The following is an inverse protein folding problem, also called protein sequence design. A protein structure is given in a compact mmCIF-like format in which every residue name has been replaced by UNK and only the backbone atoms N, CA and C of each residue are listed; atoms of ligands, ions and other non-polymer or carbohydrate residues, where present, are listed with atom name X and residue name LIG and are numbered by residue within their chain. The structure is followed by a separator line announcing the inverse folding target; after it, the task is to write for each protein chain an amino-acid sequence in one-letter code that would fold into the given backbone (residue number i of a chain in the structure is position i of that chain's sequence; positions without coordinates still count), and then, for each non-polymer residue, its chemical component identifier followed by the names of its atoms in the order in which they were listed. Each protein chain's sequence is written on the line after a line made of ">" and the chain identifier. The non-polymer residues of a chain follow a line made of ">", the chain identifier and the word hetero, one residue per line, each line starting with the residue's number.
data_IF_551025035589
#
_entry.id   IF_551025035589
#
_cell.length_a   1.000
_cell.length_b   1.000
_cell.length_c   1.000
_cell.angle_alpha   90.00
_cell.angle_beta   90.00
_cell.angle_gamma   90.00
#
_symmetry.space_group_name_H-M   'P 1'
#
loop_
_entity.id
_entity.type
_entity.pdbx_description
1 polymer ?
#
# COMPACT_ATOMS: atom_id res chain seq x y z
N UNK A 1 58.77 31.87 -20.77
CA UNK A 1 57.74 31.98 -19.44
C UNK A 1 56.65 30.91 -19.55
N UNK A 2 56.40 29.63 -19.25
CA UNK A 2 55.57 28.70 -18.53
C UNK A 2 54.83 28.88 -17.69
N UNK A 3 53.46 29.32 -18.42
CA UNK A 3 52.33 29.56 -17.43
C UNK A 3 51.33 28.04 -16.50
N UNK A 4 51.71 28.06 -15.49
CA UNK A 4 51.13 26.79 -14.72
C UNK A 4 49.82 27.31 -14.73
N UNK A 5 49.14 27.05 -15.39
CA UNK A 5 47.40 26.49 -14.94
C UNK A 5 46.66 25.58 -13.40
N UNK A 6 46.23 25.97 -12.94
CA UNK A 6 45.99 24.89 -11.42
C UNK A 6 44.80 25.10 -11.98
N UNK A 7 44.55 23.80 -12.12
CA UNK A 7 43.21 23.10 -12.00
C UNK A 7 42.65 22.82 -10.36
N UNK A 8 41.71 23.83 -10.32
CA UNK A 8 41.21 23.79 -8.95
C UNK A 8 39.88 22.88 -9.01
N UNK A 9 40.10 21.60 -8.46
CA UNK A 9 39.35 20.58 -8.68
C UNK A 9 38.14 20.97 -6.88
N UNK A 10 37.34 21.62 -7.28
CA UNK A 10 36.20 21.56 -6.08
C UNK A 10 35.43 20.07 -5.99
N UNK A 11 35.94 19.66 -4.93
CA UNK A 11 35.43 18.18 -3.72
C UNK A 11 33.66 18.65 -3.66
N UNK A 12 33.02 18.40 -4.38
CA UNK A 12 31.40 18.34 -3.76
C UNK A 12 31.32 17.85 -3.01
N UNK A 13 31.26 17.66 -1.57
CA UNK A 13 30.48 16.65 -0.81
C UNK A 13 29.52 15.76 -1.07
N UNK A 14 29.88 14.88 -1.53
CA UNK A 14 28.37 14.20 -2.52
C UNK A 14 27.55 13.71 -0.64
N UNK A 15 26.33 14.38 -0.71
CA UNK A 15 25.72 14.16 0.59
C UNK A 15 24.97 12.80 -0.28
N UNK A 16 25.80 11.73 0.12
CA UNK A 16 25.04 10.24 0.75
C UNK A 16 23.39 10.64 1.61
N UNK A 17 22.56 11.05 0.49
CA UNK A 17 21.07 10.99 0.86
C UNK A 17 20.94 8.81 1.18
N UNK A 18 20.69 8.61 2.22
CA UNK A 18 20.30 7.09 2.35
C UNK A 18 18.89 7.52 2.28
N UNK A 19 19.24 6.74 1.00
CA UNK A 19 17.48 6.67 0.34
C UNK A 19 16.52 5.80 0.89
N UNK A 20 15.95 6.03 2.03
CA UNK A 20 15.33 5.13 2.61
C UNK A 20 14.40 5.29 3.40
N UNK A 21 14.42 6.27 4.14
CA UNK A 21 13.81 7.17 5.44
C UNK A 21 12.87 8.60 4.72
N UNK A 22 12.85 9.18 4.05
CA UNK A 22 12.17 10.46 3.75
C UNK A 22 10.65 9.87 3.55
N UNK A 23 10.03 10.45 3.91
CA UNK A 23 8.28 10.66 3.75
C UNK A 23 8.22 11.05 2.18
N UNK A 24 7.19 10.89 1.88
CA UNK A 24 6.70 11.99 0.55
C UNK A 24 5.07 12.43 0.65
N UNK A 25 4.95 13.23 -0.05
CA UNK A 25 3.58 13.94 0.14
C UNK A 25 2.82 13.59 -0.83
N UNK A 26 1.90 12.66 -0.61
CA UNK A 26 0.71 12.36 -1.56
C UNK A 26 0.94 12.33 -2.81
N UNK A 27 0.30 13.81 -2.80
CA UNK A 27 0.11 14.23 -4.04
C UNK A 27 1.15 14.62 -5.16
N UNK A 28 2.40 15.16 -4.51
CA UNK A 28 3.51 15.23 -4.81
C UNK A 28 4.53 14.24 -4.31
N UNK A 29 4.95 13.32 -5.34
CA UNK A 29 5.52 12.49 -4.94
C UNK A 29 7.60 12.55 -5.19
N UNK A 30 7.63 14.27 -5.62
CA UNK A 30 8.97 14.52 -5.48
C UNK A 30 9.59 15.13 -4.53
N UNK A 31 8.06 15.43 -4.28
CA UNK A 31 8.58 16.46 -2.49
C UNK A 31 8.83 15.35 -1.54
N UNK A 32 9.92 15.37 -1.12
CA UNK A 32 10.29 14.42 0.07
C UNK A 32 9.88 15.36 1.50
N UNK A 33 8.52 15.09 2.31
CA UNK A 33 8.33 15.53 3.76
C UNK A 33 9.52 15.50 4.55
N UNK A 34 10.02 16.16 5.63
CA UNK A 34 10.74 16.06 6.52
C UNK A 34 10.25 15.25 7.45
N UNK A 35 11.05 14.54 8.03
CA UNK A 35 10.17 12.96 8.74
C UNK A 35 9.74 13.53 9.91
N UNK A 36 8.71 13.00 9.87
CA UNK A 36 8.16 13.20 10.90
C UNK A 36 8.57 12.61 12.22
N UNK A 37 9.36 13.97 13.26
CA UNK A 37 10.03 13.73 14.07
C UNK A 37 9.17 12.25 15.16
N UNK A 38 10.01 11.22 15.24
CA UNK A 38 9.48 10.07 15.42
C UNK A 38 8.67 9.87 16.84
N UNK A 39 8.85 10.74 17.79
CA UNK A 39 8.78 11.35 18.99
C UNK A 39 7.38 11.92 19.27
N UNK A 40 5.93 11.01 18.86
CA UNK A 40 5.09 11.36 19.84
C UNK A 40 4.59 10.51 20.43
N UNK A 41 4.26 11.28 21.69
CA UNK A 41 3.87 11.06 23.10
C UNK A 41 2.55 11.05 23.03
N UNK A 42 1.33 10.32 23.65
CA UNK A 42 0.11 10.25 23.97
C UNK A 42 -0.12 10.62 25.25
N UNK A 43 -0.72 11.74 25.18
CA UNK A 43 -1.05 12.85 26.64
C UNK A 43 -1.88 11.85 27.77
N UNK A 44 -3.09 11.39 26.86
CA UNK A 44 -3.57 9.76 27.56
C UNK A 44 -3.72 8.58 26.97
N UNK A 45 -4.24 7.80 27.18
CA UNK A 45 -4.84 6.44 26.48
C UNK A 45 -5.78 6.99 25.59
N UNK A 46 -4.97 7.20 24.54
CA UNK A 46 -6.71 7.83 23.31
C UNK A 46 -6.73 6.56 23.10
N UNK A 47 -8.32 6.36 22.57
CA UNK A 47 -8.96 5.17 22.22
C UNK A 47 -9.06 5.24 20.41
N UNK A 48 -8.88 4.39 19.48
CA UNK A 48 -8.47 4.30 17.94
C UNK A 48 -8.42 3.18 17.66
N UNK A 49 -10.23 3.57 16.89
CA UNK A 49 -10.94 2.49 15.94
C UNK A 49 -10.68 2.37 14.56
N UNK A 50 -9.97 1.10 14.27
CA UNK A 50 -9.53 1.54 12.28
C UNK A 50 -10.91 0.13 12.12
N UNK A 51 -11.24 0.80 10.83
CA UNK A 51 -12.04 0.16 10.07
C UNK A 51 -10.89 -0.36 8.12
N UNK A 52 -10.91 -1.82 8.38
CA UNK A 52 -10.62 -1.85 7.05
C UNK A 52 -11.84 -2.91 6.30
N UNK A 53 -11.43 -2.74 4.76
CA UNK A 53 -11.92 -3.50 3.62
C UNK A 53 -12.04 -5.38 4.33
N UNK A 54 -11.01 -5.59 4.38
CA UNK A 54 -10.69 -7.21 4.38
C UNK A 54 -9.47 -7.52 4.92
N UNK A 55 -9.26 -8.57 5.91
CA UNK A 55 -8.32 -9.02 6.67
C UNK A 55 -7.58 -10.35 5.53
N UNK A 56 -8.91 -10.45 4.94
CA UNK A 56 -8.18 -11.80 4.43
C UNK A 56 -7.02 -11.32 3.45
N UNK A 57 -7.00 -10.30 2.87
CA UNK A 57 -5.71 -10.03 2.28
C UNK A 57 -4.51 -9.68 3.16
N UNK A 58 -3.24 -10.18 3.04
CA UNK A 58 -2.15 -10.01 3.83
C UNK A 58 -1.64 -8.37 3.68
N UNK A 59 -2.01 -8.01 2.51
CA UNK A 59 -2.00 -6.20 3.15
C UNK A 59 -2.37 -5.73 3.83
N UNK A 60 -3.92 -5.76 4.36
CA UNK A 60 -4.28 -4.94 5.82
C UNK A 60 -3.86 -5.86 7.20
N UNK A 61 -3.02 -7.14 6.82
CA UNK A 61 -2.90 -7.71 7.86
C UNK A 61 -1.50 -7.18 8.54
N UNK A 62 -0.53 -6.73 7.40
CA UNK A 62 0.97 -6.15 7.52
C UNK A 62 0.49 -4.64 8.22
N UNK A 63 -0.53 -3.51 7.71
CA UNK A 63 -1.25 -2.53 8.23
C UNK A 63 -1.79 -2.79 9.33
N UNK A 64 -2.58 -3.68 9.86
CA UNK A 64 -2.77 -4.10 11.31
C UNK A 64 -1.36 -4.61 12.18
N UNK A 65 -0.64 -5.19 11.56
CA UNK A 65 0.89 -5.25 12.83
C UNK A 65 1.29 -4.22 12.91
N UNK A 66 1.41 -3.27 11.86
CA UNK A 66 2.43 -1.75 12.42
C UNK A 66 1.33 -0.58 13.11
N UNK A 67 0.19 -0.98 13.08
CA UNK A 67 -0.62 0.00 14.01
C UNK A 67 -0.99 -0.63 15.18
N UNK A 68 -0.78 -1.84 15.26
CA UNK A 68 -0.47 -2.62 17.11
C UNK A 68 0.56 -2.37 17.44
N UNK A 69 1.54 -2.38 16.54
CA UNK A 69 3.32 -1.87 17.49
C UNK A 69 3.40 -0.50 17.72
N UNK A 70 2.65 -0.05 16.83
CA UNK A 70 2.49 1.96 17.17
C UNK A 70 1.93 1.75 18.47
N UNK A 71 0.67 1.27 18.74
CA UNK A 71 -0.29 1.13 19.79
C UNK A 71 0.15 0.77 21.29
N UNK A 72 1.24 -0.33 20.54
CA UNK A 72 2.15 -0.69 22.15
C UNK A 72 2.68 0.86 22.08
N UNK A 73 3.63 0.92 21.28
CA UNK A 73 5.02 1.67 21.84
C UNK A 73 4.40 3.44 22.55
N UNK A 74 2.95 3.86 21.48
CA UNK A 74 2.77 5.25 22.21
C UNK A 74 1.53 5.25 23.29
N UNK A 75 1.33 4.16 23.64
CA UNK A 75 0.55 3.64 24.97
C UNK A 75 -0.96 3.95 24.57
N UNK A 76 -1.88 3.35 23.31
CA UNK A 76 -3.26 3.93 22.94
C UNK A 76 -3.68 2.42 22.78
N UNK A 77 -5.24 2.58 22.63
CA UNK A 77 -6.01 1.45 22.55
C UNK A 77 -6.34 1.35 21.06
N UNK A 78 -6.60 -0.07 20.84
CA UNK A 78 -6.66 -0.03 19.20
C UNK A 78 -7.78 -1.13 19.04
N UNK A 79 -8.97 -0.54 18.71
CA UNK A 79 -10.07 -1.58 18.15
C UNK A 79 -9.81 -1.68 16.54
N UNK A 80 -9.99 -2.53 16.05
CA UNK A 80 -10.01 -2.92 14.42
C UNK A 80 -11.57 -3.68 13.95
N UNK A 81 -12.19 -3.36 12.97
CA UNK A 81 -13.37 -4.01 12.05
C UNK A 81 -13.01 -3.87 11.06
N UNK A 82 -13.61 -5.48 10.27
CA UNK A 82 -13.13 -5.48 8.58
C UNK A 82 -14.73 -5.64 8.51
N UNK A 83 -15.14 -5.24 7.15
CA UNK A 83 -16.03 -5.05 5.88
C UNK A 83 -16.27 -6.65 5.88
N UNK A 84 -15.23 -7.57 5.42
CA UNK A 84 -15.56 -8.78 4.87
C UNK A 84 -15.01 -8.86 3.40
N UNK A 85 -14.93 -7.88 2.90
CA UNK A 85 -14.33 -7.64 1.51
C UNK A 85 -14.56 -5.87 0.65
N UNK A 86 -14.32 -5.74 -0.47
CA UNK A 86 -14.65 -4.62 -0.92
C UNK A 86 -15.91 -4.01 -1.70
N UNK A 87 -16.99 -4.75 -1.56
CA UNK A 87 -18.25 -4.87 -1.46
C UNK A 87 -18.88 -4.82 -0.43
N UNK A 88 -18.48 -4.71 0.51
CA UNK A 88 -19.07 -4.64 2.12
C UNK A 88 -19.38 -3.20 2.71
N UNK A 89 -19.49 -2.03 1.47
CA UNK A 89 -19.38 -0.87 2.26
C UNK A 89 -20.72 -0.41 3.16
N UNK A 90 -21.82 -0.91 3.11
CA UNK A 90 -22.89 -1.08 3.59
C UNK A 90 -22.56 -1.24 5.57
N UNK A 91 -21.49 -2.37 5.54
CA UNK A 91 -21.05 -3.02 6.74
C UNK A 91 -20.14 -1.86 7.19
N UNK A 92 -19.31 -1.12 6.48
CA UNK A 92 -18.25 0.07 7.22
C UNK A 92 -18.93 0.65 7.64
N UNK A 93 -20.26 1.07 7.01
CA UNK A 93 -21.12 2.11 7.81
C UNK A 93 -21.47 1.73 8.96
N UNK A 94 -21.93 0.47 9.25
CA UNK A 94 -22.38 0.32 10.37
C UNK A 94 -21.44 0.38 11.47
N UNK A 95 -20.25 0.11 11.22
CA UNK A 95 -18.92 -0.21 11.99
C UNK A 95 -18.50 1.32 12.72
N UNK A 96 -19.02 2.29 11.48
CA UNK A 96 -18.73 4.01 12.59
C UNK A 96 -19.27 3.76 13.85
N UNK A 97 -20.51 3.23 13.87
CA UNK A 97 -21.29 3.29 14.90
C UNK A 97 -20.69 2.56 16.15
N UNK A 98 -20.57 1.15 16.00
CA UNK A 98 -19.59 0.33 16.99
C UNK A 98 -18.21 1.18 17.46
N UNK A 99 -17.84 1.93 16.49
CA UNK A 99 -16.69 2.51 16.95
C UNK A 99 -17.14 3.68 18.11
N UNK A 100 -18.40 4.07 17.85
CA UNK A 100 -18.88 5.57 18.64
C UNK A 100 -19.47 4.72 19.82
N UNK A 101 -20.02 3.51 19.99
CA UNK A 101 -20.30 3.27 21.09
C UNK A 101 -19.08 2.44 22.05
N UNK A 102 -18.17 1.73 21.23
CA UNK A 102 -16.77 1.66 21.97
C UNK A 102 -16.11 2.84 22.82
N UNK A 103 -16.37 3.86 22.21
CA UNK A 103 -15.98 5.25 23.06
C UNK A 103 -14.89 5.68 22.02
N UNK A 104 -14.27 5.47 20.93
CA UNK A 104 -13.43 5.77 20.23
C UNK A 104 -13.17 7.51 19.80
N UNK A 105 -11.84 7.73 20.13
CA UNK A 105 -11.28 9.07 20.55
C UNK A 105 -11.33 9.50 18.70
N UNK A 106 -10.58 8.71 17.82
CA UNK A 106 -10.36 8.43 16.58
C UNK A 106 -11.07 7.42 15.74
N UNK A 107 -11.14 7.89 14.35
CA UNK A 107 -11.22 6.51 13.26
C UNK A 107 -10.06 6.84 12.61
N UNK A 108 -9.68 5.36 12.05
CA UNK A 108 -8.45 5.30 11.18
C UNK A 108 -9.23 3.97 9.88
N UNK A 109 -9.81 5.16 8.76
CA UNK A 109 -10.62 4.28 8.18
C UNK A 109 -9.77 4.34 6.70
N UNK A 110 -9.67 2.66 6.29
CA UNK A 110 -9.85 2.16 5.50
C UNK A 110 -10.76 2.20 4.30
N UNK A 111 -11.00 2.39 3.55
CA UNK A 111 -12.24 2.96 2.36
C UNK A 111 -12.28 1.69 2.16
N UNK A 112 -13.82 0.89 1.84
CA UNK A 112 -14.28 0.39 0.67
C UNK A 112 -14.22 0.61 -0.76
N UNK A 113 -14.61 1.94 -0.44
CA UNK A 113 -15.11 2.75 -2.14
C UNK A 113 -14.11 3.95 -1.95
N UNK A 114 -14.37 4.37 -3.00
CA UNK A 114 -13.72 6.01 -3.36
C UNK A 114 -14.35 7.40 -2.79
N UNK A 115 -15.83 6.99 -2.31
CA UNK A 115 -16.74 7.81 -1.78
C UNK A 115 -17.39 7.56 -0.57
N UNK A 116 -17.25 7.79 0.30
CA UNK A 116 -17.99 7.61 1.61
C UNK A 116 -19.25 9.09 1.80
N UNK A 117 -20.32 8.90 1.32
CA UNK A 117 -21.53 9.51 1.54
C UNK A 117 -21.48 9.90 2.60
N UNK A 118 -22.43 10.61 3.23
CA UNK A 118 -22.56 11.18 4.60
C UNK A 118 -21.73 10.92 5.80
N UNK A 119 -20.20 10.73 5.68
CA UNK A 119 -19.23 10.67 6.57
C UNK A 119 -19.11 11.28 7.89
N UNK A 120 -19.40 12.88 7.52
CA UNK A 120 -19.43 13.27 8.71
C UNK A 120 -20.69 13.41 9.28
N UNK A 121 -21.86 13.36 8.88
CA UNK A 121 -22.88 12.69 9.66
C UNK A 121 -22.77 11.66 10.42
N UNK A 122 -22.22 11.03 9.93
CA UNK A 122 -21.91 9.47 10.40
C UNK A 122 -20.94 9.43 11.64
N UNK A 123 -20.12 10.01 11.34
CA UNK A 123 -18.78 9.92 12.80
C UNK A 123 -18.99 11.33 13.23
N UNK A 124 -19.73 12.32 12.89
CA UNK A 124 -20.28 13.57 14.16
C UNK A 124 -18.74 14.37 14.47
N UNK A 125 -18.39 14.09 15.33
CA UNK A 125 -17.28 15.12 16.35
C UNK A 125 -15.73 14.53 16.10
N UNK A 126 -16.15 12.85 15.84
CA UNK A 126 -15.08 12.14 15.83
C UNK A 126 -13.44 12.52 14.40
N UNK A 127 -12.43 12.71 14.78
CA UNK A 127 -11.66 13.07 13.92
C UNK A 127 -11.39 11.60 13.06
N UNK A 128 -11.42 11.40 11.52
CA UNK A 128 -11.12 10.42 10.64
C UNK A 128 -9.90 10.97 10.07
N UNK A 129 -8.59 9.89 10.24
CA UNK A 129 -7.57 9.47 9.46
C UNK A 129 -7.71 8.92 8.56
N UNK A 130 -7.49 9.21 6.92
CA UNK A 130 -8.12 8.17 6.33
C UNK A 130 -6.04 7.43 6.17
N UNK A 131 -6.54 5.71 5.56
CA UNK A 131 -5.54 5.02 5.84
C UNK A 131 -5.66 4.47 3.90
N UNK A 132 -4.55 4.25 3.31
CA UNK A 132 -4.42 3.10 2.13
C UNK A 132 -5.33 3.95 1.24
N UNK A 133 -6.25 3.65 1.33
CA UNK A 133 -7.73 3.98 0.13
C UNK A 133 -8.06 5.41 0.43
N UNK A 134 -8.00 6.42 -0.64
CA UNK A 134 -8.26 7.50 -0.29
C UNK A 134 -9.61 8.18 -1.07
N UNK A 135 -10.42 8.86 -0.14
CA UNK A 135 -11.87 9.04 -0.16
C UNK A 135 -12.45 10.21 -0.55
N UNK A 136 -11.46 11.24 -0.78
CA UNK A 136 -11.30 12.86 -0.76
C UNK A 136 -12.61 13.83 -0.13
N UNK A 137 -12.79 13.10 1.32
CA UNK A 137 -13.42 14.04 1.91
C UNK A 137 -12.99 15.13 2.68
N UNK A 138 -14.17 16.28 2.93
CA UNK A 138 -13.64 17.32 3.89
C UNK A 138 -13.49 16.81 5.14
N UNK A 139 -14.49 15.63 5.76
CA UNK A 139 -14.03 15.17 7.06
C UNK A 139 -12.88 15.18 7.34
N UNK A 140 -12.20 14.11 6.62
CA UNK A 140 -10.78 13.92 6.85
C UNK A 140 -9.70 14.69 7.20
N UNK A 141 -9.14 14.51 8.38
CA UNK A 141 -8.28 15.33 8.64
C UNK A 141 -6.51 15.09 8.55
N UNK A 142 -6.33 13.94 7.84
CA UNK A 142 -5.00 12.98 7.77
C UNK A 142 -4.80 12.15 6.74
N UNK A 143 -4.25 11.81 5.79
CA UNK A 143 -3.92 10.72 5.06
C UNK A 143 -2.95 10.11 5.48
N UNK A 144 -2.84 9.02 5.61
CA UNK A 144 -1.55 7.69 5.24
C UNK A 144 -2.06 6.97 3.95
N UNK A 145 -1.15 6.85 2.86
CA UNK A 145 -1.65 5.77 1.93
C UNK A 145 -0.62 6.07 0.81
N UNK A 146 -1.11 5.29 -0.17
CA UNK A 146 -0.63 5.00 -1.29
C UNK A 146 -0.72 5.98 -2.58
N UNK A 147 0.24 6.81 -3.68
CA UNK A 147 -0.17 7.06 -4.72
C UNK A 147 -0.52 5.93 -5.65
N UNK A 148 -1.73 5.16 -5.79
CA UNK A 148 -1.87 4.32 -6.57
C UNK A 148 -1.57 4.13 -8.19
N UNK A 149 -1.38 5.34 -8.71
CA UNK A 149 -1.33 6.07 -10.05
C UNK A 149 0.73 5.92 -9.97
N UNK A 150 1.54 6.44 -9.12
CA UNK A 150 2.59 5.90 -9.33
C UNK A 150 3.15 4.48 -8.53
N UNK A 151 2.40 4.08 -7.88
CA UNK A 151 2.92 3.14 -6.96
C UNK A 151 2.43 1.70 -8.55
N UNK A 152 2.12 1.75 -9.65
CA UNK A 152 1.55 1.12 -11.02
C UNK A 152 2.39 1.51 -11.89
N UNK A 153 2.77 2.74 -11.50
CA UNK A 153 3.49 3.12 -12.91
C UNK A 153 4.86 2.50 -13.02
N UNK A 154 5.66 2.48 -11.48
CA UNK A 154 6.83 1.82 -11.15
C UNK A 154 6.77 0.26 -12.28
N UNK A 155 6.27 -0.70 -12.00
CA UNK A 155 5.74 -1.91 -12.54
C UNK A 155 5.83 -1.78 -13.79
N UNK A 156 5.08 -0.91 -14.33
CA UNK A 156 4.97 -0.48 -15.87
C UNK A 156 6.29 -0.09 -16.27
N UNK A 157 7.05 0.52 -16.11
CA UNK A 157 8.68 0.61 -16.09
C UNK A 157 9.09 -0.45 -16.13
N UNK A 158 9.28 -0.56 -15.13
CA UNK A 158 10.17 -1.91 -14.90
C UNK A 158 10.00 -3.00 -15.50
N UNK A 159 8.76 -2.86 -16.11
CA UNK A 159 8.29 -4.32 -17.40
C UNK A 159 9.03 -3.52 -18.72
N UNK A 160 8.71 -2.07 -19.34
CA UNK A 160 9.20 -1.49 -20.08
C UNK A 160 10.61 -2.12 -20.49
N UNK A 161 11.57 -1.88 -19.53
CA UNK A 161 13.07 -1.83 -19.31
C UNK A 161 13.64 -3.65 -19.31
N UNK A 162 12.38 -4.04 -19.26
CA UNK A 162 12.72 -5.68 -18.85
C UNK A 162 12.45 -6.31 -20.11
N UNK A 163 11.92 -5.73 -21.03
CA UNK A 163 11.22 -6.40 -22.33
C UNK A 163 12.68 -6.19 -23.30
N UNK A 164 13.27 -5.22 -22.75
CA UNK A 164 14.74 -4.90 -23.59
C UNK A 164 14.14 -3.93 -25.28
N UNK A 165 12.74 -3.92 -25.64
CA UNK A 165 12.44 -3.58 -26.27
C UNK A 165 11.50 -4.50 -27.52
N UNK A 166 11.69 -5.68 -27.19
CA UNK A 166 10.36 -6.52 -27.36
C UNK A 166 9.01 -6.72 -27.61
N UNK A 167 7.99 -6.43 -28.24
CA UNK A 167 6.85 -6.67 -27.84
C UNK A 167 6.48 -7.44 -26.55
N UNK A 168 5.28 -7.22 -25.77
CA UNK A 168 4.95 -7.90 -24.73
C UNK A 168 3.27 -7.71 -24.83
N UNK A 169 2.79 -9.08 -24.55
CA UNK A 169 0.75 -8.95 -24.57
C UNK A 169 0.45 -8.64 -22.88
N UNK A 170 -0.21 -8.10 -22.30
CA UNK A 170 -0.35 -8.14 -20.71
C UNK A 170 -1.55 -8.20 -20.47
N UNK A 171 -2.08 -8.91 -19.21
CA UNK A 171 -3.24 -8.85 -18.76
C UNK A 171 -3.14 -8.35 -17.75
N UNK A 172 -4.33 -7.18 -17.48
CA UNK A 172 -4.06 -6.49 -16.33
C UNK A 172 -5.12 -6.49 -15.58
N UNK A 173 -4.79 -7.25 -14.12
CA UNK A 173 -5.95 -7.14 -13.30
C UNK A 173 -5.32 -6.17 -11.96
N UNK A 174 -6.19 -5.25 -11.76
CA UNK A 174 -6.12 -4.10 -10.79
C UNK A 174 -6.75 -4.30 -9.61
N UNK A 175 -7.51 -4.91 -9.40
CA UNK A 175 -8.31 -5.25 -8.31
C UNK A 175 -9.78 -4.72 -8.55
N UNK A 176 -10.71 -4.46 -7.51
CA UNK A 176 -12.39 -4.06 -7.29
C UNK A 176 -12.53 -2.76 -8.25
N UNK A 177 -13.41 -2.57 -9.02
CA UNK A 177 -14.06 -1.66 -9.22
C UNK A 177 -14.35 -0.75 -8.38
N UNK A 178 -14.16 0.84 -8.80
CA UNK A 178 -14.39 1.60 -7.83
C UNK A 178 -14.19 1.97 -6.38
N UNK A 179 -12.80 0.58 -6.15
CA UNK A 179 -12.27 0.86 -5.18
C UNK A 179 -10.78 0.69 -4.92
N UNK A 180 -10.11 0.56 -3.75
CA UNK A 180 -8.57 0.49 -3.84
C UNK A 180 -7.71 1.07 -4.68
N UNK A 181 -8.27 2.29 -5.60
CA UNK A 181 -7.24 3.05 -6.18
C UNK A 181 -7.01 2.25 -8.12
N UNK A 182 -7.91 1.29 -8.15
CA UNK A 182 -7.79 0.53 -9.57
C UNK A 182 -7.61 1.12 -10.85
N UNK A 183 -8.26 2.28 -10.90
CA UNK A 183 -8.68 3.25 -11.91
C UNK A 183 -7.41 4.19 -11.96
N UNK A 184 -6.79 4.52 -10.83
CA UNK A 184 -5.12 5.52 -11.06
C UNK A 184 -4.69 4.49 -11.57
N UNK A 185 -4.65 2.74 -11.04
CA UNK A 185 -3.65 2.12 -11.22
C UNK A 185 -3.87 1.90 -12.81
N UNK A 186 -4.66 1.51 -13.61
CA UNK A 186 -4.85 1.25 -14.97
C UNK A 186 -3.98 2.76 -15.60
N UNK A 187 -4.30 3.38 -15.13
CA UNK A 187 -3.67 4.84 -15.68
C UNK A 187 -2.55 4.85 -15.32
N UNK A 188 -1.99 4.72 -14.21
CA UNK A 188 -0.19 4.49 -14.01
C UNK A 188 0.51 3.97 -14.96
N UNK A 189 -0.11 2.26 -15.14
CA UNK A 189 0.14 1.85 -15.56
C UNK A 189 0.08 1.80 -17.14
N UNK A 190 -0.54 2.59 -17.84
CA UNK A 190 -0.86 2.74 -19.59
C UNK A 190 -0.16 3.69 -19.82
N UNK A 191 0.24 4.96 -18.53
CA UNK A 191 1.18 5.98 -18.73
C UNK A 191 2.90 5.30 -18.99
N UNK A 192 2.87 4.56 -18.30
CA UNK A 192 4.35 3.91 -18.07
C UNK A 192 4.62 3.10 -19.44
N UNK A 193 3.91 2.31 -19.80
CA UNK A 193 4.23 1.76 -20.84
C UNK A 193 3.88 2.44 -21.89
N UNK A 194 3.68 3.39 -22.06
CA UNK A 194 3.22 4.56 -23.42
C UNK A 194 4.34 4.49 -24.30
N UNK A 195 4.49 4.57 -25.56
CA UNK A 195 5.71 4.56 -26.39
C UNK A 195 6.23 3.41 -26.64
N UNK A 196 5.84 2.23 -26.14
CA UNK A 196 6.83 1.11 -25.63
C UNK A 196 6.03 0.02 -26.64
N UNK A 197 7.09 -0.98 -26.71
CA UNK A 197 6.11 -2.13 -27.13
C UNK A 197 5.12 -3.09 -26.03
N UNK A 198 5.14 -2.67 -25.35
CA UNK A 198 4.08 -3.82 -24.00
C UNK A 198 2.90 -3.44 -24.49
N UNK A 199 1.93 -3.92 -24.43
CA UNK A 199 0.37 -3.62 -24.99
C UNK A 199 -0.47 -4.64 -24.00
N UNK A 200 -1.00 -3.94 -23.15
CA UNK A 200 -2.36 -4.48 -22.27
C UNK A 200 -3.43 -4.87 -23.50
N UNK A 201 -3.52 -6.35 -23.68
CA UNK A 201 -4.58 -7.28 -24.31
C UNK A 201 -6.15 -6.92 -23.69
N UNK A 202 -5.91 -7.19 -22.62
CA UNK A 202 -6.82 -7.26 -21.51
C UNK A 202 -7.07 -6.64 -20.41
N UNK A 203 -8.03 -5.75 -19.36
CA UNK A 203 -8.51 -5.70 -18.79
C UNK A 203 -9.69 -5.86 -17.64
N UNK A 204 -9.41 -6.93 -16.73
CA UNK A 204 -10.72 -7.41 -15.82
C UNK A 204 -10.58 -6.99 -14.23
N UNK A 205 -11.54 -6.62 -13.98
CA UNK A 205 -11.53 -5.57 -12.59
C UNK A 205 -12.97 -6.89 -11.63
N UNK A 206 -12.09 -6.77 -10.13
CA UNK A 206 -12.70 -7.80 -9.72
C UNK A 206 -12.11 -8.07 -8.00
N UNK A 207 -13.08 -7.87 -6.88
CA UNK A 207 -12.83 -7.95 -5.81
C UNK A 207 -11.05 -8.89 -5.38
N UNK A 208 -10.43 -8.20 -4.46
CA UNK A 208 -9.08 -8.93 -3.90
C UNK A 208 -9.85 -10.42 -2.84
N UNK A 209 -9.88 -10.87 -3.80
CA UNK A 209 -10.55 -12.51 -3.51
C UNK A 209 -9.68 -13.54 -4.59
N UNK A 210 -9.12 -14.53 -3.58
CA UNK A 210 -8.22 -15.55 -4.47
C UNK A 210 -9.12 -15.99 -5.21
N UNK A 211 -10.25 -16.57 -5.01
CA UNK A 211 -11.31 -17.35 -6.27
C UNK A 211 -11.48 -16.35 -7.25
N UNK A 212 -11.90 -15.30 -6.96
CA UNK A 212 -12.25 -14.02 -7.81
C UNK A 212 -11.02 -13.87 -9.08
N UNK A 213 -10.16 -13.96 -8.35
CA UNK A 213 -9.11 -13.10 -8.99
C UNK A 213 -8.38 -14.36 -10.15
N UNK A 214 -8.46 -15.68 -9.60
CA UNK A 214 -8.22 -16.96 -9.55
C UNK A 214 -9.13 -17.00 -11.45
N UNK A 215 -10.95 -17.33 -11.14
CA UNK A 215 -11.62 -17.59 -12.44
C UNK A 215 -11.44 -16.19 -13.45
N UNK A 216 -11.71 -14.96 -12.94
CA UNK A 216 -10.94 -14.24 -14.08
C UNK A 216 -9.38 -14.14 -14.84
N UNK A 217 -8.46 -14.68 -14.39
CA UNK A 217 -7.22 -14.38 -14.70
C UNK A 217 -7.30 -16.11 -15.78
N UNK A 218 -8.23 -17.16 -15.55
CA UNK A 218 -8.61 -18.27 -16.50
C UNK A 218 -9.51 -17.93 -17.65
N UNK A 219 -10.61 -17.06 -17.05
CA UNK A 219 -11.12 -16.06 -18.41
C UNK A 219 -10.56 -15.64 -19.51
N UNK A 220 -9.13 -14.95 -18.89
CA UNK A 220 -8.41 -14.10 -19.52
C UNK A 220 -7.24 -14.82 -20.53
N UNK A 221 -7.00 -15.96 -19.82
CA UNK A 221 -6.44 -16.59 -20.13
C UNK A 221 -6.56 -17.34 -21.28
N UNK A 222 -8.12 -18.06 -21.32
CA UNK A 222 -8.78 -18.45 -22.61
C UNK A 222 -8.99 -17.92 -23.41
N UNK A 223 -9.34 -16.54 -23.63
CA UNK A 223 -9.60 -15.65 -24.50
C UNK A 223 -7.93 -15.08 -25.43
N UNK A 224 -7.20 -15.53 -24.35
CA UNK A 224 -5.60 -14.72 -25.24
C UNK A 224 -4.93 -15.66 -24.36
N UNK A 225 -4.70 -16.64 -25.11
CA UNK A 225 -3.42 -17.88 -25.09
C UNK A 225 -1.89 -18.06 -25.20
N UNK A 226 -2.11 -16.81 -25.77
CA UNK A 226 -0.58 -15.75 -26.47
C UNK A 226 -0.01 -14.59 -25.84
N UNK A 227 -0.85 -14.91 -24.58
CA UNK A 227 -0.24 -13.51 -23.40
C UNK A 227 1.08 -13.70 -22.83
N UNK A 228 2.01 -13.29 -22.51
CA UNK A 228 3.18 -13.20 -21.84
C UNK A 228 3.37 -12.62 -20.92
N UNK A 229 2.67 -11.69 -20.39
CA UNK A 229 2.90 -11.03 -18.75
C UNK A 229 1.24 -11.20 -18.18
N UNK A 230 0.88 -11.11 -16.70
CA UNK A 230 0.06 -11.03 -15.72
C UNK A 230 0.88 -9.93 -14.93
N UNK A 231 0.26 -8.77 -14.80
CA UNK A 231 0.60 -8.04 -14.06
C UNK A 231 -0.73 -7.40 -13.20
N UNK A 232 -0.84 -7.48 -12.02
CA UNK A 232 -2.04 -7.06 -11.03
C UNK A 232 -1.46 -6.72 -9.46
N UNK A 233 -2.73 -6.97 -8.96
CA UNK A 233 -2.27 -6.85 -7.69
C UNK A 233 -2.29 -7.92 -6.73
N UNK A 234 -1.20 -8.44 -5.80
CA UNK A 234 -1.31 -8.71 -4.75
C UNK A 234 -1.65 -10.35 -4.89
N UNK A 235 -3.05 -10.48 -5.02
CA UNK A 235 -4.03 -11.44 -4.87
C UNK A 235 -4.07 -12.11 -6.14
N UNK A 236 -4.07 -11.43 -7.28
CA UNK A 236 -3.85 -11.33 -9.16
C UNK A 236 -2.79 -11.94 -9.35
N UNK A 237 -1.49 -11.30 -8.45
CA UNK A 237 -0.19 -12.33 -9.00
C UNK A 237 -0.09 -13.24 -8.50
N UNK A 238 -0.90 -13.88 -6.90
CA UNK A 238 -0.82 -15.08 -6.18
C UNK A 238 -1.75 -16.00 -7.26
N UNK A 239 -2.82 -15.74 -7.80
CA UNK A 239 -3.66 -16.25 -8.43
C UNK A 239 -2.44 -16.91 -9.82
N UNK A 240 -2.01 -16.27 -10.47
CA UNK A 240 -1.27 -16.29 -11.38
C UNK A 240 -0.12 -16.99 -11.21
N UNK A 241 0.97 -16.86 -10.23
CA UNK A 241 1.77 -18.06 -9.66
C UNK A 241 1.39 -19.28 -9.44
N UNK A 242 -0.31 -19.97 -9.19
CA UNK A 242 -0.91 -20.97 -9.50
C UNK A 242 -0.97 -21.73 -10.91
N UNK A 243 -1.25 -21.16 -11.77
CA UNK A 243 -1.55 -21.48 -13.05
C UNK A 243 -0.61 -22.27 -13.99
N UNK A 244 -0.95 -23.07 -14.05
CA UNK A 244 -0.23 -24.19 -14.89
C UNK A 244 -0.20 -23.95 -16.70
N UNK A 245 0.66 -23.42 -17.11
CA UNK A 245 0.30 -23.14 -18.88
C UNK A 245 1.08 -24.60 -19.03
N UNK A 246 0.65 -24.78 -20.62
CA UNK A 246 1.43 -25.58 -20.87
C UNK A 246 2.85 -26.03 -21.15
N UNK A 247 4.01 -26.97 -21.31
CA UNK A 247 5.07 -26.80 -21.13
C UNK A 247 5.34 -26.46 -22.33
N UNK A 248 6.30 -25.16 -21.82
CA UNK A 248 6.92 -24.42 -22.99
C UNK A 248 6.76 -22.54 -22.75
N UNK A 249 5.87 -22.17 -22.48
CA UNK A 249 5.91 -20.92 -22.19
C UNK A 249 5.64 -20.12 -20.96
N UNK A 250 6.29 -19.92 -20.19
CA UNK A 250 6.34 -19.68 -18.32
C UNK A 250 5.47 -18.10 -19.04
N UNK A 251 4.50 -18.27 -17.79
CA UNK A 251 3.75 -16.67 -17.81
C UNK A 251 5.19 -16.00 -16.95
N UNK A 252 5.06 -14.69 -17.40
CA UNK A 252 5.83 -13.44 -16.46
C UNK A 252 4.72 -12.90 -15.35
N UNK A 253 4.91 -12.85 -14.20
CA UNK A 253 4.38 -12.26 -13.38
C UNK A 253 4.80 -10.92 -12.60
N UNK A 254 4.18 -9.64 -12.87
CA UNK A 254 4.52 -8.76 -12.22
C UNK A 254 3.25 -8.02 -11.28
N UNK A 255 3.71 -7.93 -10.21
CA UNK A 255 2.57 -7.56 -8.70
C UNK A 255 2.85 -5.94 -8.25
N UNK A 256 1.77 -5.47 -8.20
CA UNK A 256 1.42 -4.06 -8.16
C UNK A 256 1.60 -3.71 -6.48
N UNK A 257 1.42 -4.34 -5.53
CA UNK A 257 1.86 -4.67 -4.05
C UNK A 257 2.22 -5.50 -4.00
N UNK A 258 3.18 -5.88 -2.68
CA UNK A 258 3.69 -6.72 -1.81
C UNK A 258 2.52 -7.35 -0.95
N UNK A 259 2.45 -8.88 -1.16
CA UNK A 259 2.01 -9.28 -0.14
C UNK A 259 3.13 -10.39 0.46
N UNK A 260 2.83 -11.52 1.54
CA UNK A 260 3.77 -12.54 2.15
C UNK A 260 3.88 -14.00 0.95
N UNK A 261 2.71 -13.87 0.20
CA UNK A 261 2.86 -15.08 -1.06
C UNK A 261 4.09 -14.56 -2.24
N UNK A 262 3.92 -13.14 -2.69
CA UNK A 262 4.41 -12.35 -3.63
C UNK A 262 5.61 -12.27 -2.98
N UNK A 263 5.82 -11.71 -1.82
CA UNK A 263 7.58 -12.18 -1.00
C UNK A 263 7.84 -13.73 -1.78
N UNK A 264 7.27 -14.73 -1.50
CA UNK A 264 7.75 -16.06 -1.32
C UNK A 264 8.16 -15.78 -2.80
N UNK A 265 6.82 -15.35 -3.36
CA UNK A 265 7.13 -15.70 -4.96
C UNK A 265 8.57 -14.81 -5.71
N UNK A 266 9.29 -13.69 -5.22
CA UNK A 266 10.34 -13.46 -5.61
C UNK A 266 11.24 -13.42 -5.21
N UNK A 267 11.61 -14.87 -4.04
CA UNK A 267 12.58 -15.24 -3.64
C UNK A 267 12.70 -16.66 -4.35
N UNK A 268 11.59 -17.28 -4.72
CA UNK A 268 11.87 -18.36 -5.92
C UNK A 268 11.52 -17.86 -7.45
N UNK A 269 11.66 -16.45 -7.75
CA UNK A 269 11.84 -16.33 -9.21
C UNK A 269 10.76 -16.46 -9.73
N UNK A 270 9.63 -16.57 -8.94
CA UNK A 270 8.36 -16.77 -9.62
C UNK A 270 7.82 -15.03 -10.30
N UNK A 271 8.22 -14.48 -9.58
CA UNK A 271 7.68 -13.04 -9.91
C UNK A 271 8.78 -11.84 -10.23
N UNK A 272 9.02 -11.68 -11.63
CA UNK A 272 9.65 -10.90 -11.86
C UNK A 272 9.91 -9.54 -11.11
N UNK A 273 9.29 -8.75 -10.09
CA UNK A 273 8.98 -7.49 -9.72
C UNK A 273 7.83 -7.41 -8.88
N UNK A 274 8.36 -7.05 -8.16
CA UNK A 274 6.61 -5.97 -7.10
C UNK A 274 7.05 -5.16 -6.74
N UNK A 275 6.22 -3.85 -6.31
CA UNK A 275 5.99 -2.91 -5.73
C UNK A 275 5.72 -2.84 -4.29
N UNK A 276 5.92 -2.38 -3.62
CA UNK A 276 6.04 -2.33 -2.01
C UNK A 276 5.77 -0.69 -1.33
N UNK A 277 4.57 -0.42 -0.79
CA UNK A 277 4.15 0.86 -0.23
C UNK A 277 4.72 1.23 1.36
N UNK A 278 5.34 -0.38 1.97
CA UNK A 278 5.74 0.06 3.19
C UNK A 278 4.37 -0.13 4.16
N UNK A 279 3.53 -1.40 4.06
CA UNK A 279 2.26 -1.56 4.77
C UNK A 279 2.52 -1.64 6.05
N UNK A 280 3.62 -1.83 6.70
CA UNK A 280 3.91 -1.88 8.18
C UNK A 280 3.93 -0.13 8.68
N UNK A 281 4.63 0.24 8.22
CA UNK A 281 5.04 1.89 8.25
C UNK A 281 4.06 2.96 8.12
N UNK A 282 3.22 2.32 7.13
CA UNK A 282 1.35 3.19 6.97
C UNK A 282 0.56 3.06 8.63
N UNK A 283 0.83 1.69 8.41
CA UNK A 283 -0.34 1.12 9.88
C UNK A 283 0.66 2.03 11.37
N UNK A 284 2.06 2.09 11.16
CA UNK A 284 2.62 3.30 12.48
C UNK A 284 2.20 4.47 12.44
N UNK A 285 2.49 5.19 10.83
CA UNK A 285 1.85 6.25 10.64
C UNK A 285 1.01 6.85 10.83
N UNK A 286 -0.40 6.06 10.67
CA UNK A 286 -1.42 6.04 11.23
C UNK A 286 -1.96 6.55 12.47
N UNK A 287 -1.19 5.66 13.20
CA UNK A 287 -1.20 6.14 14.45
C UNK A 287 -0.70 6.99 15.28
N UNK A 288 0.76 7.38 14.84
CA UNK A 288 1.02 8.94 14.81
C UNK A 288 0.37 9.85 14.34
N UNK A 289 -0.43 10.18 13.26
CA UNK A 289 -0.96 11.33 13.04
C UNK A 289 -2.93 11.29 13.58
N UNK A 290 -3.21 10.10 13.78
CA UNK A 290 -4.47 10.14 14.95
C UNK A 290 -4.04 11.27 16.51
N UNK A 291 -3.06 10.40 16.87
CA UNK A 291 -2.32 11.27 18.24
C UNK A 291 -2.12 12.74 18.32
N UNK A 292 -1.71 13.03 16.95
CA UNK A 292 -1.45 14.08 16.56
C UNK A 292 -2.46 15.25 16.01
N UNK A 293 -3.61 14.30 15.28
CA UNK A 293 -4.51 14.91 15.17
C UNK A 293 -5.61 15.47 17.01
N UNK A 294 -5.41 14.41 17.66
CA UNK A 294 -6.12 14.53 18.83
C UNK A 294 -5.29 15.66 20.14
N UNK A 295 -4.06 15.85 19.60
CA UNK A 295 -3.69 16.69 21.30
C UNK A 295 -3.46 18.36 19.68
N UNK A 296 -3.75 18.41 18.77
CA UNK A 296 -4.08 19.67 18.23
C UNK A 296 -2.43 20.21 17.36
N UNK A 297 -1.49 18.73 17.72
CA UNK A 297 -0.19 19.35 16.54
C UNK A 297 -0.23 19.44 15.43
N UNK A 298 0.89 20.24 14.87
CA UNK A 298 0.71 19.80 13.26
C UNK A 298 0.69 18.78 12.56
N UNK A 299 0.11 18.50 11.56
CA UNK A 299 0.01 17.37 11.35
C UNK A 299 -0.26 17.74 8.94
N UNK A 300 1.24 16.87 9.27
CA UNK A 300 1.04 16.74 7.31
C UNK A 300 -0.28 16.19 6.76
N UNK A 301 -1.13 16.89 5.61
CA UNK A 301 -2.02 16.12 5.37
C UNK A 301 -2.23 14.88 4.52
N UNK A 302 -1.15 14.42 3.87
CA UNK A 302 -1.00 14.00 3.02
C UNK A 302 0.52 13.53 2.96
N UNK A 303 0.44 11.80 3.42
CA UNK A 303 2.30 11.38 3.26
C UNK A 303 2.41 9.70 2.84
N UNK A 304 3.06 9.71 2.28
CA UNK A 304 3.20 7.88 1.93
C UNK A 304 4.73 7.57 2.37
N UNK A 305 4.53 6.42 2.51
CA UNK A 305 5.95 5.72 2.68
C UNK A 305 6.64 5.64 1.26
N UNK A 306 7.92 6.07 1.24
CA UNK A 306 8.37 5.91 0.00
C UNK A 306 8.05 4.25 -1.00
N UNK A 307 8.05 4.60 -2.51
CA UNK A 307 7.61 3.03 -3.23
C UNK A 307 9.06 2.50 -2.98
N UNK A 308 8.72 1.23 -2.94
CA UNK A 308 10.30 0.21 -3.30
C UNK A 308 9.51 -0.61 -4.25
N UNK A 309 11.01 -0.94 -5.34
CA UNK A 309 10.64 -1.55 -6.53
C UNK A 309 11.54 -2.77 -5.89
N UNK A 310 11.08 -3.96 -6.05
CA UNK A 310 11.31 -5.10 -5.17
C UNK A 310 11.55 -6.23 -6.26
N UNK A 311 12.66 -6.82 -6.76
CA UNK A 311 13.20 -7.68 -7.45
C UNK A 311 13.74 -9.32 -6.42
N UNK A 312 13.69 -9.99 -7.40
CA UNK A 312 14.79 -11.71 -6.52
C UNK A 312 16.04 -10.96 -6.18
N UNK A 313 16.50 -9.93 -7.17
CA UNK A 313 18.28 -9.49 -6.97
C UNK A 313 17.92 -8.81 -5.29
N UNK A 314 16.79 -7.95 -4.86
CA UNK A 314 17.25 -6.78 -3.96
C UNK A 314 15.73 -7.50 -2.77
N UNK A 315 15.02 -8.17 -2.96
CA UNK A 315 13.75 -8.60 -1.90
C UNK A 315 14.53 -9.13 -0.97
N UNK A 316 15.40 -8.62 0.14
CA UNK A 316 15.64 -9.24 1.24
C UNK A 316 14.66 -8.99 2.65
N UNK A 317 15.12 -9.53 3.43
CA UNK A 317 14.46 -9.61 4.75
C UNK A 317 14.84 -7.97 5.53
N UNK A 318 16.03 -6.85 5.22
CA UNK A 318 15.59 -5.60 5.77
C UNK A 318 14.92 -5.20 4.83
N UNK A 319 14.72 -5.19 3.44
CA UNK A 319 13.88 -3.93 3.07
C UNK A 319 12.36 -4.11 3.10
N UNK A 320 11.48 -5.65 3.47
CA UNK A 320 10.77 -5.84 3.59
C UNK A 320 10.10 -5.82 4.78
N UNK A 321 10.92 -5.23 5.47
CA UNK A 321 10.71 -4.91 7.58
C UNK A 321 9.57 -4.02 7.36
N UNK A 322 9.53 -3.08 7.34
CA UNK A 322 8.56 -1.98 7.03
C UNK A 322 7.02 -2.10 6.21
N UNK A 323 7.31 -3.28 5.42
CA UNK A 323 6.02 -3.91 4.17
C UNK A 323 5.45 -5.18 4.67
N UNK A 324 5.94 -5.81 5.88
CA UNK A 324 5.63 -7.16 5.79
C UNK A 324 5.06 -7.45 7.61
N UNK A 325 4.30 -7.88 7.68
CA UNK A 325 4.09 -8.55 9.42
C UNK A 325 5.42 -9.33 9.20
N UNK A 326 5.51 -10.03 10.53
CA UNK A 326 6.31 -11.26 10.98
C UNK A 326 5.41 -12.40 10.23
N UNK A 327 6.62 -13.41 9.82
CA UNK A 327 5.87 -15.01 9.41
C UNK A 327 4.71 -15.41 10.72
N UNK A 328 3.34 -15.63 10.58
CA UNK A 328 3.01 -16.03 11.53
C UNK A 328 2.32 -15.23 12.60
N UNK A 329 1.80 -14.33 12.08
CA UNK A 329 1.08 -12.77 12.73
C UNK A 329 -0.37 -12.86 12.62
N UNK A 330 -0.86 -13.20 13.29
CA UNK A 330 -2.28 -13.34 13.85
C UNK A 330 -3.08 -11.81 13.59
N UNK A 331 -3.82 -11.33 12.52
CA UNK A 331 -4.89 -10.24 13.18
C UNK A 331 -5.42 -9.89 14.74
N UNK A 332 -4.77 -8.72 14.83
CA UNK A 332 -5.29 -8.04 16.52
C UNK A 332 -6.68 -7.54 16.43
N UNK A 333 -7.85 -7.92 16.97
CA UNK A 333 -8.77 -6.75 16.65
C UNK A 333 -9.27 -6.06 17.79
N UNK A 334 -8.68 -6.38 19.01
CA UNK A 334 -8.87 -5.25 20.42
C UNK A 334 -7.37 -5.25 21.01
N UNK A 335 -6.80 -3.98 21.04
CA UNK A 335 -5.67 -3.67 22.28
C UNK A 335 -5.76 -2.96 23.08
N UNK A 336 -5.79 -3.51 24.07
CA UNK A 336 -6.35 -2.52 25.09
C UNK A 336 -5.23 -1.83 26.23
N UNK A 337 -4.40 -0.48 26.09
CA UNK A 337 -3.63 -0.25 26.52
C UNK A 337 -3.91 -0.48 27.95
N UNK A 338 -2.93 -0.95 28.83
CA UNK A 338 -2.70 -0.53 30.34
C UNK A 338 -1.52 0.14 30.95
N UNK A 339 -1.57 1.16 31.67
CA UNK A 339 -0.68 1.66 32.34
C UNK A 339 0.34 0.96 33.13
N UNK A 340 -0.07 -0.64 33.55
CA UNK A 340 0.44 -1.25 34.19
C UNK A 340 1.98 -1.87 33.34
N UNK A 341 1.84 -1.91 31.59
CA UNK A 341 3.14 -2.48 30.97
C UNK A 341 4.26 -2.10 30.77
N UNK A 342 4.15 -0.32 31.80
CA UNK A 342 5.58 -0.24 31.51
C UNK A 342 6.57 -0.35 32.78
N UNK A 343 6.68 -1.80 33.14
CA UNK A 343 7.93 -2.38 34.00
C UNK A 343 8.90 -3.16 33.50
#
# INVERSE_FOLDING_TARGET
>A
MRVLVFLLITLFPGLSYAAGSALLRWQDTQQAVPELQSDVTANKVWKLCALYPSLKDSYWLSVNYGMLEAARKYGVSLKVLEAGGYRQFSTQKTQIAQCQQWGADAILLGSSTTTFPDLSAQVGALPVIEVVNAIHDPTVKARVGVPWFQMVYQPGRYLVKWSGGKPLKVLLLPGPDDAGGSREMVAGFRQAIAGSQVNIVDVALGDNDIEVQRNLLQEMLERHPDVDVVAGTAIAAEAAMGEKRNPGTPLTVVSFYLSHQVYRGLKRERIIMAASDQMVWQGELAIQQAIRVLQGQPVPENISPPILVLTPKNADSQHVQRSLSPGGFRPVYLYQYTSAAKK
#
